data_IF_308578580990
#
_entry.id   IF_308578580990
#
_cell.length_a   1.000
_cell.length_b   1.000
_cell.length_c   1.000
_cell.angle_alpha   90.00
_cell.angle_beta   90.00
_cell.angle_gamma   90.00
#
_symmetry.space_group_name_H-M   'P 1'
#
loop_
_entity.id
_entity.type
_entity.pdbx_description
1 polymer ?
#
# COMPACT_ATOMS: atom_id res chain seq x y z
N UNK A 1 17.74 6.97 -7.09
CA UNK A 1 16.96 6.22 -8.16
C UNK A 1 18.03 6.43 -9.60
N UNK A 2 17.68 5.36 -10.33
CA UNK A 2 17.95 5.44 -11.95
C UNK A 2 17.46 5.77 -13.13
N UNK A 3 17.82 6.44 -14.29
CA UNK A 3 17.06 6.46 -15.50
C UNK A 3 16.21 5.64 -15.76
N UNK A 4 16.23 4.41 -15.82
CA UNK A 4 15.47 3.59 -16.14
C UNK A 4 14.22 2.83 -14.99
N UNK A 5 14.03 3.75 -13.76
CA UNK A 5 12.81 3.42 -12.77
C UNK A 5 12.10 5.25 -13.09
N UNK A 6 12.55 5.68 -14.13
CA UNK A 6 11.23 6.95 -14.83
C UNK A 6 10.30 6.85 -15.83
N UNK A 7 9.31 7.33 -15.90
CA UNK A 7 8.70 7.34 -17.51
C UNK A 7 9.32 8.22 -18.21
N UNK A 8 9.15 8.57 -19.25
CA UNK A 8 9.12 9.76 -20.34
C UNK A 8 9.02 11.31 -20.24
N UNK A 9 8.48 11.73 -19.24
CA UNK A 9 9.15 12.94 -18.52
C UNK A 9 10.05 12.71 -16.89
N UNK A 10 11.00 11.98 -17.24
CA UNK A 10 11.67 12.47 -16.03
C UNK A 10 11.56 11.80 -14.63
N UNK A 11 10.26 11.70 -14.49
CA UNK A 11 9.69 11.18 -13.04
C UNK A 11 9.23 9.93 -12.94
N UNK A 12 9.79 9.16 -11.84
CA UNK A 12 10.06 8.14 -11.15
C UNK A 12 8.74 7.44 -10.96
N UNK A 13 8.85 5.75 -11.43
CA UNK A 13 7.19 5.24 -11.83
C UNK A 13 7.20 4.94 -10.47
N UNK A 14 5.41 5.10 -9.98
CA UNK A 14 4.69 4.56 -9.09
C UNK A 14 5.22 2.91 -8.50
N UNK A 15 5.33 2.31 -8.97
CA UNK A 15 6.30 1.01 -8.72
C UNK A 15 7.48 0.85 -8.27
N UNK A 16 8.06 1.58 -8.52
CA UNK A 16 9.51 1.90 -7.52
C UNK A 16 9.09 2.34 -6.42
N UNK A 17 8.75 3.37 -6.37
CA UNK A 17 8.32 4.47 -4.61
C UNK A 17 7.03 3.63 -4.27
N UNK A 18 6.31 2.42 -5.14
CA UNK A 18 5.54 1.29 -3.89
C UNK A 18 6.34 0.25 -3.62
N UNK A 19 7.40 0.28 -4.49
CA UNK A 19 8.45 -0.98 -3.53
C UNK A 19 9.11 -0.63 -2.31
N UNK A 20 9.49 0.58 -2.54
CA UNK A 20 10.20 1.13 -1.50
C UNK A 20 9.03 1.34 -0.47
N UNK A 21 7.87 1.94 -0.03
CA UNK A 21 6.64 1.86 0.80
C UNK A 21 6.58 0.39 0.90
N UNK A 22 6.43 -0.69 0.44
CA UNK A 22 6.24 -2.05 0.97
C UNK A 22 7.52 -2.49 1.55
N UNK A 23 8.66 -2.10 1.11
CA UNK A 23 9.61 -2.58 1.80
C UNK A 23 9.81 -1.87 3.49
N UNK A 24 9.23 -0.57 3.51
CA UNK A 24 9.96 0.13 4.65
C UNK A 24 7.82 -0.32 5.34
N UNK A 25 7.25 -0.73 5.16
CA UNK A 25 6.01 -1.04 5.91
C UNK A 25 6.61 -2.77 6.16
N UNK A 26 6.86 -3.54 5.63
CA UNK A 26 7.07 -4.85 5.65
C UNK A 26 8.25 -4.79 7.46
N UNK A 27 9.47 -3.89 7.00
CA UNK A 27 10.60 -3.93 8.14
C UNK A 27 10.32 -3.30 9.06
N UNK A 28 9.12 -1.92 9.33
CA UNK A 28 8.51 -1.83 10.58
C UNK A 28 7.69 -2.82 11.21
N UNK A 29 6.75 -3.63 10.33
CA UNK A 29 5.51 -4.44 10.43
C UNK A 29 6.35 -5.64 11.46
N UNK A 30 7.92 -6.28 11.03
CA UNK A 30 8.80 -7.28 11.53
C UNK A 30 9.23 -6.95 12.86
N UNK A 31 9.52 -6.12 12.69
CA UNK A 31 9.95 -4.94 14.01
C UNK A 31 9.21 -4.87 15.04
N UNK A 32 7.96 -5.14 14.84
CA UNK A 32 6.94 -5.04 15.79
C UNK A 32 6.81 -6.29 16.93
N UNK A 33 6.44 -7.54 15.41
CA UNK A 33 5.90 -8.31 15.66
C UNK A 33 7.24 -9.42 15.64
N UNK A 34 8.45 -9.00 16.32
CA UNK A 34 9.46 -10.03 15.77
C UNK A 34 9.74 -10.89 15.22
N UNK A 35 8.70 -10.70 14.01
CA UNK A 35 8.28 -12.17 12.81
C UNK A 35 8.15 -11.57 11.20
N UNK A 36 8.17 -12.52 10.87
CA UNK A 36 7.88 -12.13 9.35
C UNK A 36 6.96 -11.20 8.93
N UNK A 37 6.14 -10.73 8.52
CA UNK A 37 5.12 -10.13 7.94
C UNK A 37 5.02 -10.11 6.68
N UNK A 38 3.86 -10.50 5.89
CA UNK A 38 3.44 -10.21 4.23
C UNK A 38 2.38 -9.15 3.84
N UNK A 39 2.86 -8.43 3.14
CA UNK A 39 1.36 -7.92 2.42
C UNK A 39 0.75 -8.31 2.44
N UNK A 40 -0.90 -8.16 2.87
CA UNK A 40 -2.07 -8.64 2.44
C UNK A 40 -3.18 -7.59 1.77
N UNK A 41 -2.92 -6.31 1.81
CA UNK A 41 -3.94 -5.21 1.26
C UNK A 41 -3.08 -3.91 1.04
N UNK A 42 -3.25 -3.21 0.47
CA UNK A 42 -3.14 -1.91 0.35
C UNK A 42 -4.59 -0.91 0.64
N UNK A 43 -4.49 -0.55 1.87
CA UNK A 43 -5.94 0.36 1.75
C UNK A 43 -6.24 1.69 1.40
N UNK A 44 -4.53 2.33 1.11
CA UNK A 44 -5.18 3.66 0.43
C UNK A 44 -3.73 3.47 0.23
N UNK A 45 -3.40 4.38 -1.56
CA UNK A 45 -2.19 4.93 -1.65
C UNK A 45 -2.15 6.02 -2.32
N UNK A 46 -1.70 7.37 -2.00
CA UNK A 46 -1.81 8.43 -3.14
C UNK A 46 -0.27 9.40 -3.62
N UNK A 47 -0.37 9.25 -4.62
CA UNK A 47 0.61 10.37 -5.17
C UNK A 47 0.25 11.50 -5.20
N UNK A 48 1.03 12.39 -4.21
CA UNK A 48 1.00 14.22 -4.16
C UNK A 48 1.30 14.72 -4.73
N UNK A 49 2.61 14.64 -4.87
CA UNK A 49 3.85 15.04 -5.69
C UNK A 49 4.38 14.39 -6.39
N UNK A 50 5.10 14.37 -7.33
CA UNK A 50 6.17 13.67 -8.54
C UNK A 50 7.53 13.96 -7.94
N UNK A 51 8.27 12.64 -8.13
CA UNK A 51 9.46 12.20 -7.70
C UNK A 51 10.42 12.38 -8.79
N UNK A 52 11.23 13.04 -9.04
CA UNK A 52 12.04 13.74 -9.79
C UNK A 52 13.57 12.31 -10.05
N UNK A 53 14.05 11.96 -11.25
CA UNK A 53 15.42 11.38 -11.28
C UNK A 53 16.61 12.05 -10.67
N UNK A 54 16.93 11.42 -9.39
CA UNK A 54 17.76 12.20 -8.82
C UNK A 54 17.80 12.67 -7.60
N UNK A 55 17.01 12.76 -7.28
CA UNK A 55 16.24 12.80 -5.64
C UNK A 55 16.21 11.86 -4.63
N UNK A 56 16.33 12.14 -3.13
CA UNK A 56 16.48 11.68 -2.82
C UNK A 56 15.29 11.28 -1.68
N UNK A 57 14.85 10.08 -1.32
CA UNK A 57 13.83 9.43 -1.29
C UNK A 57 13.84 9.39 0.29
N UNK A 58 13.31 9.79 1.43
CA UNK A 58 12.95 9.55 2.60
C UNK A 58 11.92 8.55 3.18
N UNK A 59 11.74 7.29 3.52
CA UNK A 59 10.62 6.97 3.93
C UNK A 59 10.30 6.19 5.16
N UNK A 60 9.60 7.02 5.82
CA UNK A 60 9.03 6.81 6.96
C UNK A 60 7.28 5.50 7.30
N UNK A 61 7.89 4.56 7.97
CA UNK A 61 7.06 3.65 8.39
C UNK A 61 6.57 3.94 9.52
N UNK A 62 5.10 3.34 10.36
CA UNK A 62 5.32 3.33 11.73
C UNK A 62 3.99 2.42 11.52
N UNK A 63 3.46 1.47 12.18
CA UNK A 63 2.63 0.52 12.88
C UNK A 63 1.45 1.51 13.69
N UNK A 64 0.19 1.80 12.93
CA UNK A 64 -0.60 2.52 13.27
C UNK A 64 -1.60 1.56 13.87
N UNK A 65 -2.08 0.90 13.90
CA UNK A 65 -2.69 -0.14 14.56
C UNK A 65 -2.75 -1.71 14.28
N UNK A 66 -3.32 -2.49 15.36
CA UNK A 66 -2.95 -3.64 15.57
C UNK A 66 -4.08 -4.68 15.66
N UNK A 67 -4.41 -6.05 15.35
CA UNK A 67 -5.55 -6.64 15.23
C UNK A 67 -5.05 -8.21 15.82
N UNK A 68 -5.66 -9.61 15.38
CA UNK A 68 -5.46 -10.23 16.29
C UNK A 68 -3.79 -10.66 15.63
N UNK A 69 -3.56 -11.10 14.30
CA UNK A 69 -2.50 -11.80 13.26
C UNK A 69 -2.05 -10.43 12.46
N UNK A 70 -2.98 -9.17 12.38
CA UNK A 70 -2.68 -8.23 11.08
C UNK A 70 -2.22 -6.99 11.62
N UNK A 71 -1.57 -6.20 11.31
CA UNK A 71 -1.31 -4.76 11.51
C UNK A 71 -1.63 -3.94 10.29
N UNK A 72 -2.15 -2.60 10.71
CA UNK A 72 -2.25 -1.15 9.46
C UNK A 72 -0.28 -0.69 9.78
N UNK A 73 0.27 -0.51 8.90
CA UNK A 73 1.58 -0.25 8.51
C UNK A 73 1.05 1.33 7.59
N UNK A 74 1.40 2.54 8.41
CA UNK A 74 1.49 3.60 7.74
C UNK A 74 2.48 4.37 7.23
N UNK A 75 2.81 4.53 5.80
CA UNK A 75 4.03 5.13 5.58
C UNK A 75 3.53 6.65 4.56
N UNK A 76 5.11 7.31 5.00
CA UNK A 76 4.92 8.34 4.02
C UNK A 76 6.31 8.85 3.30
N UNK A 77 6.13 8.87 2.22
CA UNK A 77 7.33 9.19 1.58
C UNK A 77 7.51 10.68 1.34
N UNK A 78 8.53 11.17 1.20
CA UNK A 78 9.30 12.79 1.07
C UNK A 78 10.48 12.55 -0.14
N UNK A 79 10.26 13.31 -0.62
CA UNK A 79 11.54 13.36 -1.78
C UNK A 79 12.51 14.28 -1.26
N UNK A 80 13.82 14.74 -1.42
CA UNK A 80 14.29 15.83 -1.64
C UNK A 80 15.40 16.18 -2.81
N UNK A 81 15.52 17.16 -2.93
CA UNK A 81 16.63 17.34 -4.40
C UNK A 81 18.30 17.11 -3.33
N UNK A 82 19.35 16.50 -3.78
CA UNK A 82 20.55 15.89 -3.67
C UNK A 82 21.13 17.07 -3.65
N UNK A 83 21.29 18.51 -4.32
CA UNK A 83 21.62 19.53 -3.72
C UNK A 83 21.22 20.55 -2.46
N UNK A 84 19.88 19.76 -1.85
CA UNK A 84 19.06 20.57 -0.24
C UNK A 84 17.96 21.15 -0.83
N UNK A 85 17.10 21.39 -0.02
CA UNK A 85 15.89 22.23 -0.49
C UNK A 85 14.93 21.68 0.79
N UNK A 86 13.66 22.32 0.48
CA UNK A 86 13.16 21.51 1.12
C UNK A 86 12.51 20.17 1.27
N UNK A 87 11.96 19.17 1.86
CA UNK A 87 10.98 18.20 1.63
C UNK A 87 9.56 18.06 1.32
N UNK A 88 9.35 17.53 0.11
CA UNK A 88 8.01 17.47 -0.05
C UNK A 88 7.46 16.68 -0.25
N UNK A 89 6.29 16.34 0.22
CA UNK A 89 5.64 14.59 0.59
C UNK A 89 4.84 14.33 -0.82
N UNK A 90 5.46 13.39 -1.09
CA UNK A 90 5.20 12.75 -2.31
C UNK A 90 3.85 11.80 -2.09
N UNK A 91 4.18 10.84 -1.30
CA UNK A 91 2.93 9.60 -1.48
C UNK A 91 3.09 9.45 0.46
N UNK A 92 1.32 8.92 0.43
CA UNK A 92 0.80 8.32 1.94
C UNK A 92 0.53 6.59 1.29
N UNK A 93 0.81 5.82 2.06
CA UNK A 93 0.56 4.43 2.09
C UNK A 93 -0.11 4.13 3.26
N UNK A 94 -0.79 2.97 3.14
CA UNK A 94 -1.63 2.55 4.29
C UNK A 94 -1.80 0.83 3.91
N UNK A 95 -0.67 0.20 4.77
CA UNK A 95 -0.41 -1.12 4.32
C UNK A 95 -1.14 -2.38 5.41
N UNK A 96 -1.86 -3.27 5.27
CA UNK A 96 -2.47 -4.03 5.67
C UNK A 96 -0.89 -5.48 5.72
N UNK A 97 -0.66 -5.75 6.74
CA UNK A 97 0.34 -7.07 7.33
C UNK A 97 -0.21 -7.91 8.19
N UNK A 98 0.49 -9.19 7.66
CA UNK A 98 -0.11 -10.39 8.45
C UNK A 98 1.35 -10.86 8.77
N UNK A 99 1.01 -11.08 10.08
CA UNK A 99 2.44 -11.76 10.87
C UNK A 99 2.49 -13.37 10.51
N UNK A 100 3.36 -13.23 10.42
CA UNK A 100 3.56 -15.60 10.07
C UNK A 100 3.93 -16.09 11.20
N UNK A 101 3.82 -17.33 11.49
CA UNK A 101 4.85 -18.90 12.03
C UNK A 101 5.99 -18.91 11.49
N UNK A 102 6.63 -19.93 11.79
CA UNK A 102 7.69 -20.71 10.90
C UNK A 102 7.28 -21.72 10.13
N UNK A 103 5.76 -22.07 10.04
CA UNK A 103 4.75 -22.91 8.76
C UNK A 103 4.04 -21.94 8.12
N UNK A 104 4.60 -20.70 8.50
CA UNK A 104 3.58 -19.63 7.19
C UNK A 104 2.14 -19.34 7.52
N UNK A 105 1.95 -19.73 8.68
CA UNK A 105 0.36 -19.53 9.47
C UNK A 105 -0.05 -18.47 9.62
N UNK A 106 -1.04 -17.77 9.92
CA UNK A 106 -0.91 -16.46 10.86
C UNK A 106 -0.71 -16.39 12.22
N UNK A 107 0.19 -15.39 12.69
CA UNK A 107 0.94 -15.56 13.88
C UNK A 107 0.39 -14.30 14.81
N UNK A 108 0.04 -14.57 16.16
CA UNK A 108 0.03 -13.42 16.90
C UNK A 108 0.40 -12.55 17.00
N UNK A 109 -0.07 -11.35 17.51
CA UNK A 109 1.12 -9.75 16.77
C UNK A 109 0.90 -9.31 18.80
N UNK A 110 1.70 -8.88 18.89
CA UNK A 110 1.85 -7.77 20.14
C UNK A 110 1.40 -6.39 20.46
N UNK A 111 0.18 -6.03 21.64
CA UNK A 111 -0.17 -5.25 21.51
C UNK A 111 0.19 -3.38 21.31
N UNK A 112 -0.43 -2.94 20.76
CA UNK A 112 0.30 -1.40 20.41
C UNK A 112 -0.40 -0.37 21.21
N UNK A 113 0.45 0.05 22.17
CA UNK A 113 0.12 0.90 23.41
C UNK A 113 0.62 2.75 23.05
N UNK A 114 -0.25 3.30 21.99
CA UNK A 114 -0.19 4.84 21.82
C UNK A 114 0.55 5.60 22.88
N UNK A 115 1.43 6.05 22.38
CA UNK A 115 2.18 7.13 23.18
C UNK A 115 1.72 8.34 23.42
N UNK A 116 1.56 8.78 21.77
CA UNK A 116 1.58 10.26 21.90
C UNK A 116 -0.06 10.86 21.37
N UNK A 117 -0.60 11.69 21.24
CA UNK A 117 -1.74 12.16 20.30
C UNK A 117 -1.82 12.25 18.96
N UNK A 118 -0.74 11.84 18.17
CA UNK A 118 -0.52 11.71 16.55
C UNK A 118 -0.60 10.14 16.57
N UNK A 119 -0.22 9.30 17.84
CA UNK A 119 -0.66 7.92 17.50
C UNK A 119 -2.02 7.13 18.14
N UNK A 120 -2.38 8.23 19.06
CA UNK A 120 -3.86 7.87 18.81
C UNK A 120 -5.15 8.62 17.92
N UNK A 121 -4.38 9.40 17.04
CA UNK A 121 -5.28 9.66 16.14
C UNK A 121 -4.75 8.73 14.83
N UNK A 122 -3.67 8.32 14.27
CA UNK A 122 -3.15 7.65 13.32
C UNK A 122 -4.17 6.60 13.92
N UNK A 123 -3.72 5.88 15.17
CA UNK A 123 -4.98 4.35 15.39
C UNK A 123 -6.34 4.58 14.90
N UNK A 124 -6.87 5.89 15.46
CA UNK A 124 -8.35 6.01 15.08
C UNK A 124 -8.57 6.07 13.51
N UNK A 125 -7.72 6.87 12.77
CA UNK A 125 -7.82 6.77 11.16
C UNK A 125 -7.68 5.54 10.63
N UNK A 126 -6.71 4.62 11.95
CA UNK A 126 -6.19 3.06 11.00
C UNK A 126 -7.57 1.82 11.25
N UNK A 127 -8.25 2.30 12.48
CA UNK A 127 -9.68 1.65 12.67
C UNK A 127 -10.70 1.42 11.52
N UNK A 128 -10.86 2.74 11.58
CA UNK A 128 -11.62 3.67 10.24
C UNK A 128 -11.31 2.84 9.05
N UNK A 129 -10.55 2.88 8.50
CA UNK A 129 -9.74 2.12 7.24
C UNK A 129 -10.39 0.60 7.34
N UNK A 130 -9.85 0.00 8.48
CA UNK A 130 -10.35 -1.42 8.61
C UNK A 130 -11.70 -2.01 8.77
N UNK A 131 -12.46 -0.83 8.98
CA UNK A 131 -14.00 -0.92 8.71
C UNK A 131 -14.62 -0.89 7.43
N UNK A 132 -13.66 -0.02 6.98
CA UNK A 132 -14.25 0.48 5.35
C UNK A 132 -13.97 -0.79 4.59
N UNK A 133 -12.72 -1.35 4.50
CA UNK A 133 -12.23 -2.54 3.79
C UNK A 133 -12.61 -3.84 4.12
N UNK A 134 -13.35 -4.15 5.53
CA UNK A 134 -14.03 -5.32 5.72
C UNK A 134 -15.71 -5.01 4.88
N UNK A 135 -16.14 -3.71 5.41
CA UNK A 135 -17.28 -3.29 4.48
C UNK A 135 -17.29 -3.42 2.68
N UNK A 136 -16.18 -3.22 2.22
CA UNK A 136 -15.98 -3.12 0.77
C UNK A 136 -15.74 -4.55 0.31
N UNK A 137 -15.08 -5.55 0.97
CA UNK A 137 -14.88 -7.02 1.24
C UNK A 137 -16.43 -7.84 1.09
N UNK A 138 -17.12 -7.78 2.68
CA UNK A 138 -17.95 -8.07 2.04
C UNK A 138 -19.30 -7.60 1.05
N UNK A 139 -19.40 -6.79 0.83
CA UNK A 139 -19.83 -6.32 -0.70
C UNK A 139 -19.86 -6.63 -1.65
N UNK A 140 -18.68 -6.78 -2.17
CA UNK A 140 -18.04 -7.41 -3.18
C UNK A 140 -18.26 -9.27 -3.40
N UNK A 141 -18.00 -9.62 -1.99
CA UNK A 141 -18.70 -11.12 -2.36
C UNK A 141 -20.11 -11.48 -2.50
N UNK A 142 -20.98 -10.46 -1.57
CA UNK A 142 -22.32 -10.43 -2.49
C UNK A 142 -22.69 -9.68 -3.63
N UNK A 143 -22.01 -9.33 -4.50
CA UNK A 143 -21.96 -8.43 -5.79
C UNK A 143 -20.29 -9.26 -6.35
N UNK A 144 -20.22 -10.11 -6.92
CA UNK A 144 -19.41 -10.87 -7.38
C UNK A 144 -18.92 -10.56 -8.62
N UNK A 145 -17.80 -9.45 -9.38
CA UNK A 145 -17.42 -9.30 -10.69
C UNK A 145 -17.42 -10.57 -11.24
N UNK A 146 -18.18 -10.55 -12.65
CA UNK A 146 -17.82 -11.20 -13.60
C UNK A 146 -16.03 -11.47 -14.00
N UNK A 147 -15.77 -12.81 -14.23
CA UNK A 147 -14.46 -12.47 -15.32
C UNK A 147 -14.16 -11.11 -15.67
N UNK A 148 -12.93 -10.59 -15.92
CA UNK A 148 -12.14 -10.00 -16.74
C UNK A 148 -11.89 -10.06 -17.98
N UNK A 149 -12.77 -10.07 -18.86
CA UNK A 149 -12.44 -10.48 -20.41
C UNK A 149 -12.92 -12.13 -20.64
N UNK A 150 -13.76 -12.09 -21.25
CA UNK A 150 -14.50 -13.38 -22.33
C UNK A 150 -14.71 -12.44 -23.63
N UNK A 151 -14.07 -12.24 -24.68
CA UNK A 151 -14.05 -11.84 -25.61
C UNK A 151 -15.45 -11.65 -26.26
N UNK A 152 -16.79 -11.08 -26.19
CA UNK A 152 -18.11 -11.27 -26.81
C UNK A 152 -17.39 -11.73 -28.56
N UNK A 153 -17.20 -12.90 -29.11
CA UNK A 153 -17.10 -12.70 -30.30
C UNK A 153 -18.33 -12.50 -30.96
N UNK A 154 -18.45 -11.19 -31.57
CA UNK A 154 -20.46 -10.75 -31.77
C UNK A 154 -20.40 -11.86 -33.63
N UNK A 155 -21.20 -12.26 -33.38
CA UNK A 155 -21.96 -12.91 -34.61
C UNK A 155 -21.36 -12.13 -35.26
N UNK A 156 -20.85 -12.26 -36.55
CA UNK A 156 -20.62 -11.34 -38.21
C UNK A 156 -21.71 -11.94 -38.34
N UNK A 157 -23.02 -11.40 -38.41
CA UNK A 157 -24.32 -11.45 -39.30
C UNK A 157 -23.81 -10.99 -41.14
N UNK A 158 -23.41 -12.08 -41.75
CA UNK A 158 -23.71 -12.17 -43.00
C UNK A 158 -24.37 -10.88 -43.67
N UNK A 159 -23.90 -10.23 -44.53
CA UNK A 159 -25.43 -9.73 -45.75
C UNK A 159 -25.74 -10.15 -46.45
N UNK A 160 -27.04 -10.52 -46.47
CA UNK A 160 -27.69 -11.34 -47.76
C UNK A 160 -27.38 -10.75 -49.14
N UNK A 161 -27.26 -11.29 -49.66
CA UNK A 161 -27.64 -10.71 -50.91
C UNK A 161 -28.26 -11.07 -51.75
N UNK A 162 -28.72 -9.66 -52.26
CA UNK A 162 -29.95 -9.81 -53.88
C UNK A 162 -29.29 -9.03 -54.64
#
# INVERSE_FOLDING_TARGET
MEITDSNALGKVHGGVVMRAVDSAAGTAAARHCGRVCVTAAIDGLSFLEPVDVGDILVVKARVNDVGRTSLEVGVRVEAESWRGGARRHTTSAYLLMVALDDDGRPAAVPPLRPETDADRRRREHARIRRELRTERLRRLKEHPAGPVGGDGQGERSEPAQT
#
